data_IF_256811113060
#
_entry.id   IF_256811113060
#
_cell.length_a   1.000
_cell.length_b   1.000
_cell.length_c   1.000
_cell.angle_alpha   90.00
_cell.angle_beta   90.00
_cell.angle_gamma   90.00
#
_symmetry.space_group_name_H-M   'P 1'
#
loop_
_entity.id
_entity.type
_entity.pdbx_description
1 polymer ?
#
# COMPACT_ATOMS: atom_id res chain seq x y z
N UNK A 1 7.71 1.57 0.62
CA UNK A 1 6.21 1.50 0.39
C UNK A 1 6.14 0.00 -1.03
N UNK A 2 5.48 -1.21 -0.42
CA UNK A 2 5.44 -2.27 -1.01
C UNK A 2 3.59 -2.38 -1.49
N UNK A 3 3.64 -2.65 -2.27
CA UNK A 3 1.94 -2.91 -2.96
C UNK A 3 1.45 -3.99 -3.13
N UNK A 4 0.85 -4.73 -2.46
CA UNK A 4 0.83 -6.48 -2.42
C UNK A 4 -1.01 -7.02 -2.93
N UNK A 5 -1.07 -7.31 -3.56
CA UNK A 5 -2.85 -8.52 -3.57
C UNK A 5 -3.38 -9.00 -2.41
N UNK A 6 -4.22 -8.45 -1.60
CA UNK A 6 -4.78 -9.39 -0.91
C UNK A 6 -5.76 -10.73 -1.54
N UNK A 7 -5.28 -11.46 -1.68
CA UNK A 7 -6.14 -12.73 -2.50
C UNK A 7 -6.83 -13.22 -2.12
N UNK A 8 -6.95 -13.43 -0.89
CA UNK A 8 -8.09 -14.21 0.32
C UNK A 8 -8.83 -13.30 0.73
N UNK A 9 -8.97 -12.20 0.21
CA UNK A 9 -10.42 -11.45 0.74
C UNK A 9 -11.07 -11.06 -0.26
N UNK A 10 -12.18 -10.99 0.26
CA UNK A 10 -13.98 -10.64 -0.45
C UNK A 10 -13.68 -9.20 -1.01
N UNK A 11 -14.37 -9.01 -2.40
CA UNK A 11 -14.56 -7.97 -3.19
C UNK A 11 -15.74 -7.48 -3.34
N UNK A 12 -16.98 -8.52 -2.62
CA UNK A 12 -17.96 -7.85 -2.99
C UNK A 12 -19.07 -7.20 -1.72
N UNK A 13 -17.92 -6.95 -0.79
CA UNK A 13 -18.33 -5.26 0.29
C UNK A 13 -18.24 -4.26 0.55
N UNK A 14 -19.50 -3.91 0.64
CA UNK A 14 -19.43 -2.23 0.29
C UNK A 14 -19.59 -1.97 1.68
N UNK A 15 -20.23 -2.73 2.60
CA UNK A 15 -20.25 -2.11 4.14
C UNK A 15 -19.79 -2.81 4.97
N UNK A 16 -19.33 -2.70 6.05
CA UNK A 16 -18.38 -3.55 6.62
C UNK A 16 -18.51 -3.20 8.22
N UNK A 17 -18.72 -4.57 9.23
CA UNK A 17 -18.60 -3.95 10.73
C UNK A 17 -17.30 -4.72 11.50
N UNK A 18 -16.28 -3.37 11.54
CA UNK A 18 -15.01 -3.63 11.38
C UNK A 18 -14.70 -4.24 12.77
N UNK A 19 -13.87 -5.10 13.41
CA UNK A 19 -14.10 -5.48 15.16
C UNK A 19 -14.99 -5.74 15.86
N UNK A 20 -16.16 -6.09 14.63
CA UNK A 20 -17.76 -6.42 15.60
C UNK A 20 -18.18 -5.13 16.07
N UNK A 21 -17.53 -4.21 16.40
CA UNK A 21 -17.72 -3.22 17.10
C UNK A 21 -19.23 -2.71 17.16
N UNK A 22 -20.03 -2.83 16.05
CA UNK A 22 -21.80 -2.42 16.13
C UNK A 22 -22.21 -1.85 15.44
N UNK A 23 -20.87 -1.14 14.87
CA UNK A 23 -21.17 0.17 14.15
C UNK A 23 -20.59 -0.01 12.49
N UNK A 24 -21.53 -0.14 11.93
CA UNK A 24 -20.89 -0.16 10.34
C UNK A 24 -20.22 0.98 9.58
N UNK A 25 -19.51 0.44 8.83
CA UNK A 25 -18.47 1.87 7.72
C UNK A 25 -19.00 1.19 6.14
N UNK A 26 -18.56 2.29 5.56
CA UNK A 26 -18.27 1.69 4.04
C UNK A 26 -16.97 1.66 3.84
N UNK A 27 -16.74 0.50 2.86
CA UNK A 27 -15.53 -0.05 2.36
C UNK A 27 -14.31 1.25 2.43
N UNK A 28 -14.61 2.08 2.35
CA UNK A 28 -13.75 3.45 1.48
C UNK A 28 -13.27 4.06 2.37
N UNK A 29 -13.89 4.32 3.91
CA UNK A 29 -13.81 4.66 4.41
C UNK A 29 -13.22 4.38 6.15
N UNK A 30 -12.28 2.97 5.61
CA UNK A 30 -11.90 2.35 6.53
C UNK A 30 -10.47 0.87 5.79
N UNK A 31 -9.41 0.78 6.44
CA UNK A 31 -8.40 -0.02 6.21
C UNK A 31 -8.75 -1.53 5.60
N UNK A 32 -9.86 -2.30 5.56
CA UNK A 32 -10.66 -3.26 5.66
C UNK A 32 -9.08 -4.12 4.28
N UNK A 33 -9.17 -5.60 4.29
CA UNK A 33 -8.60 -5.90 3.06
C UNK A 33 -9.80 -6.25 2.05
N UNK A 34 -10.82 -6.15 2.82
CA UNK A 34 -12.22 -6.82 1.75
C UNK A 34 -12.75 -5.17 1.10
N UNK A 35 -12.30 -5.71 0.15
CA UNK A 35 -12.42 -4.25 -1.38
C UNK A 35 -12.20 -4.42 -2.47
N UNK A 36 -13.16 -4.05 -3.23
CA UNK A 36 -13.34 -4.69 -4.89
C UNK A 36 -11.82 -4.74 -5.69
N UNK A 37 -11.01 -3.89 -5.39
CA UNK A 37 -9.47 -4.11 -5.53
C UNK A 37 -8.78 -4.40 -4.40
N UNK A 38 -8.67 -5.63 -3.68
CA UNK A 38 -7.82 -5.53 -2.68
C UNK A 38 -6.34 -5.50 -2.84
N UNK A 39 -5.89 -4.27 -2.64
CA UNK A 39 -4.55 -3.85 -3.03
C UNK A 39 -4.30 -3.19 -1.19
N UNK A 40 -3.52 -4.16 -1.22
CA UNK A 40 -2.70 -3.47 0.40
C UNK A 40 -1.47 -2.90 -0.03
N UNK A 41 -0.65 -1.57 0.91
CA UNK A 41 0.04 -1.02 0.91
C UNK A 41 1.17 -1.10 2.67
N UNK A 42 1.85 -1.49 2.73
CA UNK A 42 3.04 -1.41 4.03
C UNK A 42 4.22 -0.47 3.33
N UNK A 43 4.82 0.39 4.43
CA UNK A 43 5.86 1.14 4.20
C UNK A 43 6.79 -0.22 5.52
N UNK A 44 7.62 -0.72 5.44
CA UNK A 44 8.75 -1.46 5.50
C UNK A 44 9.76 -0.85 5.75
N UNK A 45 10.77 -1.30 6.97
CA UNK A 45 12.29 -1.09 6.67
C UNK A 45 12.63 -2.00 6.23
N UNK A 46 13.79 -1.99 5.38
CA UNK A 46 14.67 -3.00 4.53
C UNK A 46 16.02 -3.11 5.39
N UNK A 47 15.90 -4.23 5.93
CA UNK A 47 17.08 -5.18 6.64
C UNK A 47 18.61 -5.23 5.68
N UNK A 48 17.95 -5.85 4.53
CA UNK A 48 19.17 -6.67 4.00
C UNK A 48 18.09 -6.59 1.99
N UNK A 49 19.43 -7.33 1.29
CA UNK A 49 19.42 -7.69 -0.05
C UNK A 49 19.91 -9.14 0.17
N UNK A 50 19.63 -10.08 -0.43
CA UNK A 50 19.99 -11.12 -0.73
C UNK A 50 19.22 -11.33 -2.64
N UNK A 51 20.76 -11.15 -3.72
CA UNK A 51 20.41 -11.18 -5.24
C UNK A 51 19.14 -10.60 -5.75
N UNK A 52 17.66 -10.77 -5.46
CA UNK A 52 16.45 -10.68 -5.81
C UNK A 52 15.47 -10.82 -4.33
N UNK A 53 16.02 -11.42 -3.26
CA UNK A 53 15.31 -11.11 -2.07
C UNK A 53 15.17 -9.95 -1.48
N UNK A 54 14.29 -9.66 -0.64
CA UNK A 54 14.52 -8.06 0.35
C UNK A 54 14.03 -8.96 1.96
N UNK A 55 14.93 -8.40 2.51
CA UNK A 55 14.82 -8.89 3.96
C UNK A 55 13.89 -7.69 4.29
N UNK A 56 12.82 -7.52 5.22
CA UNK A 56 11.96 -6.22 5.45
C UNK A 56 11.25 -6.94 6.68
N UNK A 57 10.92 -5.23 7.67
CA UNK A 57 10.58 -5.42 8.71
C UNK A 57 9.19 -4.80 8.56
N UNK A 58 8.13 -5.17 9.26
CA UNK A 58 6.80 -4.10 8.93
C UNK A 58 5.71 -4.60 8.43
N UNK A 59 5.86 -5.61 7.44
CA UNK A 59 4.59 -6.19 6.36
C UNK A 59 3.80 -6.75 7.65
N UNK A 60 2.39 -6.75 7.26
CA UNK A 60 1.42 -7.50 7.67
C UNK A 60 0.39 -8.14 6.50
N UNK A 61 1.33 -8.85 5.43
CA UNK A 61 0.49 -9.84 4.78
C UNK A 61 0.78 -10.85 5.23
N UNK A 62 -0.20 -11.93 4.77
CA UNK A 62 0.10 -13.68 5.15
C UNK A 62 1.34 -14.38 3.66
N UNK A 63 1.60 -15.51 4.40
CA UNK A 63 2.99 -16.27 3.85
C UNK A 63 2.22 -16.49 2.14
N UNK A 64 2.97 -16.10 1.31
CA UNK A 64 2.94 -16.16 -0.14
C UNK A 64 1.87 -15.25 -0.72
N UNK A 65 1.34 -14.07 0.32
CA UNK A 65 0.58 -12.47 -0.61
C UNK A 65 1.29 -12.25 -1.66
N UNK A 66 0.79 -11.99 -3.02
CA UNK A 66 1.64 -11.87 -4.17
C UNK A 66 2.07 -10.20 -4.24
N UNK A 67 3.15 -10.17 -4.58
CA UNK A 67 3.84 -8.88 -4.23
C UNK A 67 3.34 -8.23 -5.94
N UNK A 68 2.96 -7.12 -5.95
CA UNK A 68 2.08 -5.92 -6.77
C UNK A 68 3.51 -5.00 -7.32
N UNK A 69 4.23 -4.37 -6.72
CA UNK A 69 4.74 -3.30 -6.98
C UNK A 69 5.97 -2.67 -5.44
N UNK A 70 7.03 -2.33 -5.87
CA UNK A 70 8.26 -1.54 -4.71
C UNK A 70 8.29 -0.17 -5.39
N UNK A 71 8.30 0.79 -4.52
CA UNK A 71 8.74 2.05 -4.08
C UNK A 71 9.25 2.59 -3.18
N UNK A 72 10.53 3.16 -3.68
CA UNK A 72 10.97 4.39 -2.31
C UNK A 72 9.68 4.79 -1.30
N UNK A 73 9.98 4.79 -0.08
CA UNK A 73 9.30 5.62 0.68
C UNK A 73 8.65 7.17 0.55
N UNK A 74 7.20 7.76 0.48
CA UNK A 74 7.55 9.12 0.11
C UNK A 74 7.96 10.31 0.99
N UNK A 75 8.49 9.78 2.16
CA UNK A 75 9.09 10.66 2.80
C UNK A 75 10.86 10.89 2.08
N UNK A 76 11.94 9.74 1.90
CA UNK A 76 12.58 10.22 1.29
C UNK A 76 12.39 10.40 -0.30
N UNK A 77 11.54 10.67 -0.89
CA UNK A 77 10.69 10.78 -2.34
C UNK A 77 11.19 12.45 -2.07
N UNK A 78 10.90 12.95 -1.08
CA UNK A 78 10.38 14.39 -1.10
C UNK A 78 11.92 15.21 -0.66
N UNK A 79 12.81 14.56 0.19
CA UNK A 79 13.69 14.69 0.39
C UNK A 79 14.95 14.94 -1.03
N UNK A 80 14.59 14.23 -1.80
CA UNK A 80 15.24 13.94 -3.02
C UNK A 80 15.42 15.11 -4.46
N UNK A 81 13.49 15.40 -4.03
CA UNK A 81 13.34 16.76 -4.91
C UNK A 81 14.31 18.38 -4.96
N UNK A 82 14.53 18.19 -3.10
CA UNK A 82 14.96 18.81 -2.76
C UNK A 82 16.49 19.46 -2.97
N UNK A 83 17.04 18.34 -3.49
CA UNK A 83 18.30 17.93 -3.73
C UNK A 83 18.84 18.25 -5.25
N UNK A 84 17.98 17.87 -6.49
CA UNK A 84 17.89 17.40 -7.61
C UNK A 84 16.80 17.90 -8.30
N UNK A 85 17.61 18.49 -9.13
CA UNK A 85 16.53 19.37 -10.22
C UNK A 85 15.33 19.18 -10.87
N UNK A 86 14.03 19.47 -10.83
CA UNK A 86 13.26 19.61 -11.87
C UNK A 86 11.80 19.06 -10.97
N UNK A 87 11.03 19.79 -10.08
CA UNK A 87 9.55 19.52 -9.52
C UNK A 87 8.71 20.74 -9.65
N UNK A 88 8.71 21.64 -11.04
CA UNK A 88 7.58 22.56 -11.04
C UNK A 88 6.30 21.75 -11.23
N UNK A 89 5.23 22.43 -10.91
CA UNK A 89 3.80 21.98 -11.09
C UNK A 89 3.20 21.44 -11.87
N UNK A 90 3.39 19.85 -11.77
CA UNK A 90 2.84 19.11 -12.78
C UNK A 90 1.38 19.87 -12.41
N UNK A 91 1.13 20.37 -13.70
CA UNK A 91 -0.27 20.25 -14.28
C UNK A 91 -0.27 19.15 -14.81
N UNK A 92 -1.63 18.53 -13.66
CA UNK A 92 -2.49 17.36 -15.03
C UNK A 92 -3.45 18.10 -15.85
N UNK A 93 -3.24 18.05 -16.90
CA UNK A 93 -4.41 18.31 -18.07
C UNK A 93 -5.11 16.94 -18.35
N UNK A 94 -6.10 16.64 -17.88
CA UNK A 94 -6.88 15.77 -17.91
C UNK A 94 -7.66 15.64 -19.58
N UNK A 95 -7.18 15.12 -20.36
CA UNK A 95 -7.95 15.14 -21.93
C UNK A 95 -9.10 14.17 -21.37
#
# INVERSE_FOLDING_TARGET
ELLYWLDRARRDLMVQNPGHSGATRGTFSIRSPNRPNPIGTAEVTLEGREGCTLLVRGLDCLDGTPLLDVKPARRQLAEIDETGTAGGPRHCVKG
#
